data_IF_788145675781
#
_entry.id   IF_788145675781
#
_cell.length_a   1.000
_cell.length_b   1.000
_cell.length_c   1.000
_cell.angle_alpha   90.00
_cell.angle_beta   90.00
_cell.angle_gamma   90.00
#
_symmetry.space_group_name_H-M   'P 1'
#
loop_
_entity.id
_entity.type
_entity.pdbx_description
1 polymer ?
#
# COMPACT_ATOMS: atom_id res chain seq x y z
N UNK A 1 -7.61 -9.39 5.12
CA UNK A 1 -7.88 -7.99 5.92
C UNK A 1 -8.37 -7.36 7.08
N UNK A 2 -6.87 -7.20 7.48
CA UNK A 2 -7.14 -6.31 8.65
C UNK A 2 -7.70 -5.35 8.75
N UNK A 3 -9.18 -5.49 9.29
CA UNK A 3 -10.33 -4.12 9.22
C UNK A 3 -9.91 -2.97 9.73
N UNK A 4 -9.67 -1.68 9.25
CA UNK A 4 -9.24 -0.63 9.62
C UNK A 4 -10.52 -0.13 10.30
N UNK A 5 -10.13 -0.45 11.78
CA UNK A 5 -12.10 0.29 12.59
C UNK A 5 -12.25 1.80 12.42
N UNK A 6 -11.26 2.14 11.64
CA UNK A 6 -11.25 4.13 11.04
C UNK A 6 -10.45 4.88 11.94
N UNK A 7 -10.47 5.72 11.94
CA UNK A 7 -9.17 6.81 12.66
C UNK A 7 -10.52 7.45 13.81
N UNK A 8 -11.43 6.93 13.95
CA UNK A 8 -12.98 7.53 15.55
C UNK A 8 -12.40 6.14 16.53
N UNK A 9 -12.19 5.62 16.20
CA UNK A 9 -12.33 4.45 17.46
C UNK A 9 -10.67 4.68 18.25
N UNK A 10 -9.82 5.11 17.61
CA UNK A 10 -8.57 4.99 17.58
C UNK A 10 -7.96 7.00 18.53
N UNK A 11 -8.84 7.47 18.46
CA UNK A 11 -8.84 8.92 18.47
C UNK A 11 -7.41 9.24 17.70
N UNK A 12 -7.59 8.84 17.01
CA UNK A 12 -6.27 9.09 16.01
C UNK A 12 -6.51 10.69 15.33
N UNK A 13 -5.12 11.53 15.84
CA UNK A 13 -5.17 13.06 15.46
C UNK A 13 -4.58 12.91 14.17
N UNK A 14 -5.59 12.97 13.03
CA UNK A 14 -5.18 13.12 12.28
C UNK A 14 -4.59 14.64 11.75
N UNK A 15 -3.25 14.96 11.50
CA UNK A 15 -2.40 15.74 10.71
C UNK A 15 -3.02 16.74 9.54
N UNK A 16 -3.79 16.40 8.54
CA UNK A 16 -4.03 17.32 7.71
C UNK A 16 -5.63 17.62 8.05
N UNK A 17 -6.50 17.13 8.89
CA UNK A 17 -7.55 17.97 9.14
C UNK A 17 -8.07 18.38 10.42
N UNK A 18 -8.35 16.87 11.50
CA UNK A 18 -8.16 17.65 12.86
C UNK A 18 -7.25 18.31 13.44
N UNK A 19 -5.64 18.49 13.51
CA UNK A 19 -4.94 19.36 14.31
C UNK A 19 -5.75 20.57 13.92
N UNK A 20 -6.01 20.87 13.17
CA UNK A 20 -5.68 22.42 11.99
C UNK A 20 -7.02 23.24 12.60
N UNK A 21 -8.45 22.18 13.74
CA UNK A 21 -9.42 22.52 13.56
C UNK A 21 -9.75 22.18 14.84
N UNK A 22 -10.09 23.43 15.73
CA UNK A 22 -11.16 23.35 17.03
C UNK A 22 -11.92 22.57 17.43
N UNK A 23 -13.38 22.79 16.48
CA UNK A 23 -14.31 22.11 16.82
C UNK A 23 -14.04 20.58 16.57
N UNK A 24 -13.00 19.80 15.98
CA UNK A 24 -12.99 18.70 15.84
C UNK A 24 -11.91 18.32 17.05
N UNK A 25 -11.03 19.45 17.63
CA UNK A 25 -10.11 18.87 18.50
C UNK A 25 -10.66 18.82 19.62
N UNK A 26 -11.71 19.50 20.18
CA UNK A 26 -12.57 19.40 21.33
C UNK A 26 -13.84 18.69 21.45
N UNK A 27 -14.19 18.32 19.94
CA UNK A 27 -15.33 17.33 20.08
C UNK A 27 -16.60 17.58 20.21
N UNK A 28 -16.40 19.22 19.67
CA UNK A 28 -17.88 20.21 19.33
C UNK A 28 -18.74 19.56 18.42
N UNK A 29 -17.82 18.76 17.36
CA UNK A 29 -19.04 18.60 16.32
C UNK A 29 -18.80 17.26 16.08
N UNK A 30 -19.30 16.17 15.82
CA UNK A 30 -19.10 14.59 15.34
C UNK A 30 -18.59 14.82 14.13
N UNK A 31 -19.25 15.48 12.88
CA UNK A 31 -18.75 15.73 11.71
C UNK A 31 -18.92 16.90 11.03
N UNK A 32 -17.99 17.48 9.74
CA UNK A 32 -18.22 18.81 9.46
C UNK A 32 -19.05 19.23 9.25
N UNK A 33 -19.92 18.42 8.63
CA UNK A 33 -20.89 19.15 8.11
C UNK A 33 -22.42 19.41 9.14
N UNK A 34 -21.76 19.25 10.44
CA UNK A 34 -22.34 19.70 11.64
C UNK A 34 -22.02 21.10 12.09
N UNK A 35 -21.06 21.51 11.76
CA UNK A 35 -20.07 22.65 12.18
C UNK A 35 -21.36 23.83 11.22
N UNK A 36 -21.27 24.94 12.48
CA UNK A 36 -22.08 26.32 11.89
C UNK A 36 -21.15 26.71 10.69
N UNK A 37 -20.19 26.50 10.38
CA UNK A 37 -18.78 27.11 9.72
C UNK A 37 -18.84 26.65 8.13
N UNK A 38 -19.85 25.35 8.35
CA UNK A 38 -19.39 24.32 6.83
C UNK A 38 -20.38 24.92 5.73
N UNK A 39 -19.81 25.28 4.80
CA UNK A 39 -18.51 24.38 4.29
C UNK A 39 -16.97 25.39 4.65
N UNK A 40 -16.41 24.83 5.62
CA UNK A 40 -15.02 25.78 5.81
C UNK A 40 -14.00 26.14 5.15
N UNK A 41 -13.37 26.95 5.22
CA UNK A 41 -12.31 27.36 3.94
C UNK A 41 -11.14 26.21 4.26
N UNK A 42 -10.86 25.48 5.13
CA UNK A 42 -9.78 24.54 5.36
C UNK A 42 -10.71 23.27 4.38
N UNK A 43 -12.09 22.93 5.02
CA UNK A 43 -12.16 21.77 4.18
C UNK A 43 -12.68 21.88 2.62
N UNK A 44 -12.91 23.00 1.83
CA UNK A 44 -13.31 23.35 0.87
C UNK A 44 -11.86 23.18 -0.20
N UNK A 45 -10.55 23.55 0.56
CA UNK A 45 -9.52 23.66 0.08
C UNK A 45 -8.61 22.42 0.01
N UNK A 46 -9.11 21.07 0.80
CA UNK A 46 -9.05 19.47 0.48
C UNK A 46 -9.87 19.19 -0.52
N UNK A 47 -11.45 19.54 -0.62
CA UNK A 47 -12.18 19.44 -1.19
C UNK A 47 -11.68 19.76 -2.84
N UNK A 48 -11.27 20.75 -2.71
CA UNK A 48 -11.04 21.22 -4.34
C UNK A 48 -9.71 20.59 -5.03
N UNK A 49 -8.74 20.02 -3.98
CA UNK A 49 -7.64 19.22 -4.19
C UNK A 49 -7.87 18.27 -4.89
N UNK A 50 -9.12 17.26 -3.92
CA UNK A 50 -10.00 15.90 -4.22
C UNK A 50 -10.53 15.99 -5.37
N UNK A 51 -11.13 16.93 -6.22
CA UNK A 51 -12.12 17.13 -7.11
C UNK A 51 -10.68 17.03 -8.00
N UNK A 52 -10.12 18.15 -7.70
CA UNK A 52 -8.50 18.31 -9.11
C UNK A 52 -8.00 16.89 -8.85
N UNK A 53 -7.32 16.10 -8.37
CA UNK A 53 -6.67 15.02 -7.87
C UNK A 53 -7.17 13.70 -8.52
N UNK A 54 -8.55 13.10 -7.23
CA UNK A 54 -9.06 12.03 -7.23
C UNK A 54 -10.59 12.12 -7.48
N UNK A 55 -10.76 13.08 -8.76
CA UNK A 55 -12.36 12.73 -9.01
C UNK A 55 -13.72 12.45 -7.76
N UNK A 56 -13.40 12.84 -6.57
CA UNK A 56 -14.36 12.83 -5.86
C UNK A 56 -14.66 14.25 -5.02
N UNK A 57 -15.55 14.74 -4.17
CA UNK A 57 -15.61 15.71 -3.34
C UNK A 57 -16.16 15.40 -2.33
N UNK A 58 -15.13 15.67 -1.07
CA UNK A 58 -15.71 15.24 0.57
C UNK A 58 -17.33 16.20 0.49
N UNK A 59 -17.34 17.63 0.01
CA UNK A 59 -18.86 18.73 0.46
C UNK A 59 -19.84 17.75 -0.02
N UNK A 60 -19.50 17.28 -1.34
CA UNK A 60 -20.78 16.42 -2.08
C UNK A 60 -21.10 15.53 -1.10
N UNK A 61 -20.15 14.53 -0.84
CA UNK A 61 -20.19 13.57 0.00
C UNK A 61 -20.65 13.33 1.40
N UNK A 62 -20.55 14.91 2.17
CA UNK A 62 -20.95 15.33 3.29
C UNK A 62 -21.94 15.37 3.27
N UNK A 63 -22.92 16.27 2.25
CA UNK A 63 -23.62 16.91 2.06
C UNK A 63 -25.22 15.70 1.41
N UNK A 64 -24.46 14.79 0.59
CA UNK A 64 -25.51 13.52 0.12
C UNK A 64 -25.55 12.68 1.52
N UNK A 65 -24.60 12.30 2.52
CA UNK A 65 -24.68 11.43 3.11
C UNK A 65 -25.96 12.46 4.68
N UNK A 66 -25.73 13.94 4.77
CA UNK A 66 -26.59 14.20 5.46
C UNK A 66 -27.85 14.54 5.15
N UNK A 67 -28.21 14.27 3.79
CA UNK A 67 -29.65 14.80 2.99
C UNK A 67 -30.01 13.24 2.93
N UNK A 68 -29.49 12.40 2.17
CA UNK A 68 -30.09 10.75 2.26
C UNK A 68 -29.62 9.90 2.89
N UNK A 69 -28.54 10.06 3.97
CA UNK A 69 -28.13 9.24 4.96
C UNK A 69 -27.06 7.93 4.40
N UNK A 70 -26.48 7.46 5.12
CA UNK A 70 -25.31 6.53 4.78
C UNK A 70 -25.55 5.24 3.72
N UNK A 71 -26.72 4.80 3.88
CA UNK A 71 -27.13 4.26 3.15
C UNK A 71 -27.20 3.96 1.84
N UNK A 72 -27.92 5.31 1.40
CA UNK A 72 -28.16 5.85 -0.09
C UNK A 72 -26.85 6.14 -0.40
N UNK A 73 -26.08 6.96 -0.07
CA UNK A 73 -24.67 6.89 -0.23
C UNK A 73 -23.72 6.03 -0.58
N UNK A 74 -23.97 5.29 0.01
CA UNK A 74 -22.45 3.91 -0.14
C UNK A 74 -23.28 3.05 -1.11
N UNK A 75 -24.32 3.09 -1.91
CA UNK A 75 -25.37 2.43 -2.71
C UNK A 75 -24.67 3.13 -4.22
N UNK A 76 -25.06 4.64 -3.89
CA UNK A 76 -24.88 5.01 -5.35
C UNK A 76 -23.17 5.64 -5.17
N UNK A 77 -22.19 5.38 -4.56
CA UNK A 77 -20.95 5.26 -4.46
C UNK A 77 -20.36 3.80 -5.22
N UNK A 78 -20.98 2.87 -4.51
CA UNK A 78 -20.79 1.51 -5.54
C UNK A 78 -21.25 1.57 -6.63
N UNK A 79 -22.04 2.65 -7.25
CA UNK A 79 -22.66 2.28 -8.80
C UNK A 79 -21.54 3.00 -9.51
N UNK A 80 -21.06 4.38 -9.04
CA UNK A 80 -20.74 5.51 -9.53
C UNK A 80 -18.96 4.51 -9.80
N UNK A 81 -18.36 3.73 -8.67
CA UNK A 81 -16.95 3.33 -9.06
C UNK A 81 -17.40 1.72 -9.34
N UNK A 82 -18.43 1.27 -10.09
CA UNK A 82 -18.31 0.14 -10.43
C UNK A 82 -17.53 0.27 -12.12
N UNK A 83 -16.58 -0.82 -12.04
CA UNK A 83 -16.23 -1.14 -13.44
C UNK A 83 -16.89 -1.73 -14.91
N UNK A 84 -17.73 -0.61 -15.37
CA UNK A 84 -18.62 -1.57 -16.93
C UNK A 84 -18.23 -2.86 -17.29
N UNK A 85 -16.21 -3.36 -17.58
CA UNK A 85 -16.47 -4.08 -17.85
C UNK A 85 -16.36 -5.55 -16.91
N UNK A 86 -15.64 -5.72 -15.73
CA UNK A 86 -15.78 -6.94 -14.99
C UNK A 86 -16.86 -6.82 -13.82
N UNK A 87 -17.49 -5.46 -14.10
CA UNK A 87 -18.64 -5.09 -12.27
C UNK A 87 -17.39 -4.59 -11.00
N UNK A 88 -16.31 -5.13 -10.60
CA UNK A 88 -15.20 -4.76 -10.11
C UNK A 88 -14.82 -3.09 -9.63
N UNK A 89 -14.20 -2.89 -8.49
CA UNK A 89 -14.18 -1.47 -8.13
C UNK A 89 -12.98 -0.80 -8.80
N UNK A 90 -13.46 0.50 -9.29
CA UNK A 90 -12.45 1.26 -9.92
C UNK A 90 -11.90 2.82 -8.94
N UNK A 91 -10.98 2.65 -8.32
CA UNK A 91 -10.21 3.73 -7.66
C UNK A 91 -9.82 4.85 -8.13
N UNK A 92 -10.56 5.69 -6.89
CA UNK A 92 -10.59 7.02 -7.43
C UNK A 92 -9.15 8.13 -7.52
N UNK A 93 -7.86 7.18 -6.87
CA UNK A 93 -6.82 7.93 -6.83
C UNK A 93 -6.31 8.16 -8.25
N UNK A 94 -6.62 6.80 -8.96
CA UNK A 94 -5.74 6.76 -10.62
C UNK A 94 -6.77 6.48 -11.75
N UNK A 95 -8.13 6.06 -11.76
CA UNK A 95 -8.94 5.48 -12.19
C UNK A 95 -9.17 4.20 -12.98
N UNK A 96 -8.53 3.29 -12.27
CA UNK A 96 -7.30 2.08 -12.42
C UNK A 96 -8.58 1.20 -11.68
N UNK A 97 -8.80 0.22 -12.72
CA UNK A 97 -9.72 -0.58 -12.35
C UNK A 97 -8.92 -1.72 -11.52
N UNK A 98 -9.34 -2.35 -10.37
CA UNK A 98 -8.36 -3.37 -8.94
C UNK A 98 -8.33 -4.44 -10.11
N UNK A 99 -9.04 -5.14 -11.31
CA UNK A 99 -8.91 -6.46 -11.52
C UNK A 99 -9.08 -5.63 -13.32
N UNK A 100 -9.18 -5.39 -13.91
CA UNK A 100 -9.01 -5.10 -15.37
C UNK A 100 -7.71 -4.48 -15.53
N UNK A 101 -7.55 -3.72 -14.79
CA UNK A 101 -6.17 -2.64 -14.67
C UNK A 101 -4.92 -3.67 -14.13
N UNK A 102 -4.78 -4.59 -13.49
CA UNK A 102 -3.98 -5.38 -12.67
C UNK A 102 -1.96 -5.07 -12.63
N UNK A 103 -2.08 -5.12 -14.24
CA UNK A 103 -0.95 -4.43 -14.74
C UNK A 103 -0.27 -3.28 -14.53
N UNK A 104 -1.09 -2.51 -15.13
CA UNK A 104 -0.67 -1.21 -14.85
C UNK A 104 -0.78 -0.46 -13.85
N UNK A 105 -1.57 -1.51 -12.51
CA UNK A 105 -1.38 -0.95 -10.85
C UNK A 105 0.18 -1.60 -10.84
N UNK A 106 0.45 -2.52 -11.17
CA UNK A 106 1.97 -2.84 -10.41
C UNK A 106 2.49 -2.41 -11.44
N UNK A 107 2.62 -2.09 -12.70
CA UNK A 107 4.12 -1.04 -12.64
C UNK A 107 3.97 0.18 -12.43
N UNK A 108 2.61 0.97 -11.75
CA UNK A 108 2.62 2.17 -10.80
C UNK A 108 2.99 1.70 -9.45
N UNK A 109 3.04 0.65 -9.06
CA UNK A 109 3.68 0.52 -7.89
C UNK A 109 5.10 0.16 -8.17
N UNK A 110 6.15 0.17 -9.33
CA UNK A 110 7.02 -0.13 -9.65
C UNK A 110 7.32 -1.69 -9.55
N UNK A 111 6.49 -2.41 -9.60
CA UNK A 111 6.46 -3.80 -10.09
C UNK A 111 6.59 -3.96 -11.21
N UNK A 112 7.53 -3.71 -12.10
CA UNK A 112 7.20 -3.52 -13.56
C UNK A 112 8.15 -4.75 -14.66
N UNK A 113 8.58 -5.69 -13.63
CA UNK A 113 9.36 -6.78 -14.02
C UNK A 113 8.10 -7.90 -13.44
N UNK A 114 7.70 -9.02 -14.11
CA UNK A 114 6.85 -10.25 -13.56
C UNK A 114 7.22 -11.25 -12.70
N UNK A 115 6.25 -11.57 -12.23
CA UNK A 115 6.81 -12.24 -10.72
C UNK A 115 7.86 -13.22 -11.13
N UNK A 116 7.61 -14.12 -12.37
CA UNK A 116 8.36 -15.13 -12.71
C UNK A 116 9.58 -15.14 -13.84
N UNK A 117 9.75 -13.99 -13.62
CA UNK A 117 11.29 -13.26 -13.79
C UNK A 117 12.00 -12.58 -13.05
N UNK A 118 11.92 -12.50 -11.82
CA UNK A 118 12.11 -11.68 -10.25
C UNK A 118 13.41 -12.78 -10.17
N UNK A 119 14.48 -12.03 -9.82
CA UNK A 119 16.20 -13.14 -9.57
C UNK A 119 16.63 -11.85 -8.35
N UNK A 120 17.84 -12.54 -7.69
CA UNK A 120 18.77 -11.99 -7.36
C UNK A 120 20.12 -11.97 -8.04
N UNK A 121 20.01 -10.48 -8.67
CA UNK A 121 20.79 -9.92 -9.68
C UNK A 121 22.42 -9.95 -9.11
N UNK A 122 22.62 -9.82 -7.94
CA UNK A 122 23.88 -9.99 -7.25
C UNK A 122 24.17 -8.12 -7.19
N UNK A 123 25.49 -8.13 -6.73
CA UNK A 123 25.95 -7.06 -6.31
C UNK A 123 25.92 -6.04 -7.22
N UNK A 124 25.97 -6.59 -8.69
CA UNK A 124 26.07 -5.82 -9.91
C UNK A 124 24.89 -4.93 -10.43
N UNK A 125 23.78 -5.38 -10.06
CA UNK A 125 22.65 -4.92 -10.32
C UNK A 125 21.96 -5.01 -11.89
N UNK A 126 22.26 -5.98 -12.68
CA UNK A 126 21.88 -5.82 -14.41
C UNK A 126 21.20 -7.06 -13.69
N UNK A 127 19.86 -7.14 -14.58
CA UNK A 127 18.74 -7.84 -14.67
C UNK A 127 17.62 -7.19 -14.12
N UNK A 128 16.57 -8.96 -13.90
CA UNK A 128 14.92 -9.04 -14.10
C UNK A 128 15.15 -8.97 -11.98
N UNK A 129 14.91 -7.64 -11.57
CA UNK A 129 14.88 -7.46 -10.15
C UNK A 129 14.22 -6.13 -9.56
N UNK A 130 13.61 -5.92 -8.41
CA UNK A 130 13.18 -4.81 -7.84
C UNK A 130 14.22 -4.08 -7.18
N UNK A 131 14.46 -4.77 -6.35
CA UNK A 131 15.34 -4.25 -5.45
C UNK A 131 16.41 -3.56 -5.86
N UNK A 132 16.77 -2.81 -5.99
CA UNK A 132 17.85 -1.40 -6.51
C UNK A 132 18.63 -1.51 -5.42
N UNK A 133 18.15 -0.90 -4.04
CA UNK A 133 18.49 -0.56 -2.99
C UNK A 133 18.73 -1.47 -1.82
N UNK A 134 19.67 -2.46 -2.13
CA UNK A 134 19.78 -3.91 -0.84
C UNK A 134 20.98 -3.50 -0.31
N UNK A 135 20.33 -3.54 1.15
CA UNK A 135 20.57 -3.05 2.44
C UNK A 135 22.31 -3.41 2.52
N UNK A 136 21.97 -4.92 2.16
CA UNK A 136 23.27 -5.71 2.40
C UNK A 136 24.13 -5.42 1.72
N UNK A 137 24.09 -5.00 0.21
CA UNK A 137 24.93 -4.95 -1.13
C UNK A 137 26.24 -3.97 -0.41
N UNK A 138 26.44 -3.05 0.57
CA UNK A 138 27.97 -2.19 1.00
C UNK A 138 28.55 -2.90 1.61
N UNK A 139 28.11 -4.40 2.30
CA UNK A 139 28.76 -5.28 2.62
C UNK A 139 29.13 -6.12 1.96
N UNK A 140 28.13 -6.67 1.28
CA UNK A 140 29.28 -7.46 -0.23
C UNK A 140 30.31 -7.45 -0.80
N UNK A 141 30.06 -5.83 -1.44
CA UNK A 141 31.36 -5.47 -1.78
C UNK A 141 31.95 -5.04 -1.37
N UNK A 142 32.07 -4.71 0.10
CA UNK A 142 33.08 -4.72 1.06
C UNK A 142 34.06 -6.05 1.26
N UNK A 143 33.51 -7.18 0.97
CA UNK A 143 33.94 -8.50 0.92
C UNK A 143 33.77 -8.88 -0.72
N UNK A 144 33.72 -8.12 -1.37
CA UNK A 144 34.25 -8.68 -2.63
C UNK A 144 33.62 -9.41 -3.27
N UNK A 145 32.28 -10.12 -2.82
CA UNK A 145 31.54 -11.05 -3.12
C UNK A 145 30.79 -10.50 -4.43
N UNK A 146 30.51 -11.44 -5.36
CA UNK A 146 29.31 -11.58 -6.70
C UNK A 146 27.91 -11.24 -5.64
N UNK A 147 27.89 -12.32 -4.92
CA UNK A 147 26.77 -12.11 -4.23
C UNK A 147 26.54 -12.63 -2.62
N UNK A 148 25.59 -12.39 -1.89
CA UNK A 148 25.73 -13.00 -0.25
C UNK A 148 25.99 -14.56 -0.54
N UNK A 149 25.17 -15.14 -1.88
CA UNK A 149 25.43 -16.72 -1.27
C UNK A 149 26.86 -17.43 -1.48
N UNK A 150 27.99 -16.40 -1.80
CA UNK A 150 29.35 -16.67 -1.58
C UNK A 150 29.52 -16.29 0.10
N UNK A 151 28.90 -16.09 0.92
CA UNK A 151 29.06 -15.38 2.42
C UNK A 151 29.66 -16.98 3.43
N UNK A 152 30.77 -16.64 3.55
CA UNK A 152 30.76 -18.11 4.84
C UNK A 152 29.72 -17.67 6.21
N UNK A 153 29.29 -16.37 6.32
CA UNK A 153 28.46 -16.35 7.09
C UNK A 153 26.76 -17.00 6.67
N UNK A 154 26.72 -16.62 5.68
CA UNK A 154 25.46 -16.78 5.04
C UNK A 154 24.39 -17.08 6.03
N UNK A 155 24.47 -18.46 6.61
CA UNK A 155 23.58 -19.21 7.60
C UNK A 155 23.42 -17.97 8.57
N UNK A 156 23.92 -17.42 9.39
CA UNK A 156 24.30 -16.26 10.26
C UNK A 156 24.52 -15.09 10.53
N UNK A 157 24.30 -15.03 9.25
CA UNK A 157 24.30 -13.26 8.57
C UNK A 157 22.85 -12.61 8.99
N UNK A 158 22.82 -11.48 10.02
CA UNK A 158 21.25 -10.92 10.69
C UNK A 158 21.69 -9.74 9.62
N UNK A 159 22.29 -9.60 8.96
CA UNK A 159 22.04 -8.24 8.05
C UNK A 159 21.16 -8.79 6.54
N UNK A 160 21.59 -9.61 6.27
CA UNK A 160 21.12 -10.73 4.91
C UNK A 160 19.81 -10.99 5.30
N UNK A 161 18.89 -10.75 6.71
CA UNK A 161 17.95 -11.16 7.46
C UNK A 161 16.66 -10.37 7.05
N UNK A 162 16.97 -9.19 6.51
CA UNK A 162 16.32 -8.25 6.52
C UNK A 162 14.63 -7.97 5.74
N UNK A 163 14.15 -8.66 4.94
CA UNK A 163 12.70 -8.76 4.52
C UNK A 163 11.98 -10.67 4.77
N UNK A 164 13.14 -11.68 4.53
CA UNK A 164 12.24 -13.17 4.58
C UNK A 164 11.78 -12.85 5.99
N UNK A 165 12.32 -12.44 7.12
CA UNK A 165 12.11 -12.22 8.46
C UNK A 165 10.69 -11.64 8.68
N UNK A 166 10.62 -10.61 7.66
CA UNK A 166 9.32 -9.69 7.78
C UNK A 166 8.35 -10.26 6.97
N UNK A 167 8.77 -11.05 6.27
CA UNK A 167 7.18 -12.10 5.85
C UNK A 167 6.77 -13.36 7.15
N UNK A 168 7.80 -13.76 7.55
CA UNK A 168 7.49 -14.55 9.20
C UNK A 168 6.62 -13.82 9.74
N UNK A 169 7.03 -12.63 10.69
CA UNK A 169 5.93 -11.65 10.91
C UNK A 169 5.15 -11.46 10.50
N UNK A 170 4.72 -11.13 9.56
CA UNK A 170 3.50 -10.91 8.89
C UNK A 170 2.61 -11.96 9.05
N UNK A 171 3.43 -13.30 8.60
CA UNK A 171 2.26 -14.80 9.01
C UNK A 171 2.32 -14.70 10.06
N UNK A 172 3.10 -14.67 10.95
CA UNK A 172 2.64 -14.76 13.04
C UNK A 172 1.69 -13.42 13.23
N UNK A 173 1.90 -12.47 12.79
CA UNK A 173 1.24 -11.14 13.43
C UNK A 173 -0.40 -11.28 12.11
N UNK A 174 -0.30 -11.83 11.37
CA UNK A 174 -1.63 -12.42 10.30
C UNK A 174 -1.39 -14.21 10.07
N UNK A 175 -2.08 -14.58 11.12
CA UNK A 175 -1.82 -16.42 10.96
C UNK A 175 -2.97 -17.56 10.39
N UNK A 176 -4.22 -16.05 9.95
CA UNK A 176 -5.10 -16.48 8.89
C UNK A 176 -5.08 -15.81 7.66
N UNK A 177 -5.01 -16.09 6.50
CA UNK A 177 -5.38 -16.10 5.06
C UNK A 177 -4.77 -15.10 4.41
N UNK A 178 -3.68 -15.18 3.96
CA UNK A 178 -2.90 -15.06 2.74
C UNK A 178 -3.23 -16.08 1.70
N UNK A 179 -3.70 -15.63 0.41
CA UNK A 179 -4.07 -16.49 -0.33
C UNK A 179 -2.32 -16.45 -1.18
N UNK A 180 -2.69 -17.83 -2.35
CA UNK A 180 -1.33 -17.82 -3.12
C UNK A 180 -1.60 -16.88 -3.80
N UNK A 181 -2.13 -16.02 -4.40
CA UNK A 181 -2.16 -14.98 -5.00
C UNK A 181 -2.06 -13.52 -4.53
N UNK A 182 -2.25 -13.46 -3.14
CA UNK A 182 -1.89 -12.53 -2.45
C UNK A 182 -0.25 -12.34 -2.16
N UNK A 183 0.06 -14.05 -1.65
CA UNK A 183 1.54 -14.53 -1.68
C UNK A 183 2.19 -13.96 -2.58
N UNK A 184 2.41 -14.37 -3.83
CA UNK A 184 2.91 -14.46 -5.21
C UNK A 184 2.64 -12.73 -5.43
N UNK A 185 1.69 -12.12 -4.74
CA UNK A 185 1.75 -10.52 -5.62
C UNK A 185 2.87 -10.06 -4.54
N UNK A 186 2.65 -9.82 -3.23
CA UNK A 186 3.14 -9.43 -2.28
C UNK A 186 4.08 -9.59 -1.19
N UNK A 187 4.32 -10.92 -1.33
CA UNK A 187 5.74 -11.24 -0.79
C UNK A 187 6.34 -12.27 -1.45
N UNK A 188 6.22 -13.21 -2.82
CA UNK A 188 7.49 -13.76 -2.96
C UNK A 188 8.12 -13.04 -3.85
N UNK A 189 8.04 -11.78 -4.22
CA UNK A 189 9.21 -10.47 -4.71
C UNK A 189 10.05 -10.12 -3.70
N UNK A 190 10.08 -10.42 -2.44
CA UNK A 190 10.78 -10.03 -1.56
C UNK A 190 11.40 -11.20 -0.65
N UNK A 191 11.32 -12.59 -1.27
CA UNK A 191 11.84 -13.78 -1.30
C UNK A 191 13.59 -13.53 -1.66
N UNK A 192 14.13 -12.71 -1.77
CA UNK A 192 15.83 -12.39 -2.30
C UNK A 192 16.63 -14.01 -1.60
N UNK A 193 16.26 -14.43 -0.34
CA UNK A 193 17.31 -15.13 0.45
C UNK A 193 16.80 -16.70 -0.34
N UNK A 194 15.84 -16.81 -0.79
CA UNK A 194 15.56 -18.45 -1.12
C UNK A 194 15.95 -18.62 -2.62
N UNK A 195 16.00 -17.36 -3.63
CA UNK A 195 17.17 -17.40 -4.82
C UNK A 195 18.10 -17.85 -4.34
N UNK A 196 19.20 -16.94 -3.20
CA UNK A 196 20.24 -16.87 -3.31
C UNK A 196 20.65 -18.34 -2.12
N UNK A 197 20.00 -19.16 -1.66
CA UNK A 197 19.95 -20.31 -1.39
C UNK A 197 20.07 -21.31 -2.26
N UNK A 198 19.28 -20.92 -3.88
CA UNK A 198 19.18 -21.87 -5.00
C UNK A 198 20.86 -21.99 -5.78
N UNK A 199 20.96 -20.64 -6.08
CA UNK A 199 22.67 -20.26 -6.02
C UNK A 199 23.76 -20.76 -5.10
N UNK A 200 23.89 -20.69 -3.86
CA UNK A 200 24.61 -21.48 -2.85
C UNK A 200 24.53 -23.15 -3.05
N UNK A 201 23.25 -23.42 -3.55
CA UNK A 201 23.25 -25.30 -3.79
C UNK A 201 24.29 -25.32 -5.25
N UNK A 202 24.00 -24.27 -6.03
CA UNK A 202 24.37 -24.69 -7.49
C UNK A 202 26.30 -23.81 -7.55
N UNK A 203 26.98 -23.37 -6.66
CA UNK A 203 28.35 -23.54 -6.70
C UNK A 203 28.90 -23.36 -5.47
#
# INVERSE_FOLDING_TARGET
MSYCAGCRPRDKQCAFLKKQCEHLRKHSVNFCSECPKFPCQNLSSIDARYQKLFRMSLLENLGSITTDGMEKFLRAEEEKWRCPSCGGTICCHNGLCFVCDTSRLKKKKGFDVPEERLECVGCDNKGNHLDTDCPVRPCAKQREMKDCSYCKEFESCKTLSSRADIIDEIKKKYPKKISPEEYALFFRPYEGRSELVKQRRKG
#
